data_IF_919864430253
#
_entry.id   IF_919864430253
#
_cell.length_a   1.000
_cell.length_b   1.000
_cell.length_c   1.000
_cell.angle_alpha   90.00
_cell.angle_beta   90.00
_cell.angle_gamma   90.00
#
_symmetry.space_group_name_H-M   'P 1'
#
loop_
_entity.id
_entity.type
_entity.pdbx_description
1 polymer ?
#
# COMPACT_ATOMS: atom_id res chain seq x y z
N UNK A 1 -8.86 -47.84 -20.81
CA UNK A 1 -10.02 -47.69 -19.44
C UNK A 1 -11.11 -46.36 -19.30
N UNK A 2 -11.82 -46.91 -19.39
CA UNK A 2 -13.57 -45.75 -19.91
C UNK A 2 -13.77 -44.64 -19.13
N UNK A 3 -13.66 -43.18 -19.58
CA UNK A 3 -13.50 -42.16 -19.24
C UNK A 3 -15.56 -41.76 -19.19
N UNK A 4 -16.02 -41.81 -17.70
CA UNK A 4 -17.41 -42.06 -17.65
C UNK A 4 -17.82 -40.52 -17.10
N UNK A 5 -18.60 -39.24 -18.01
CA UNK A 5 -18.52 -37.96 -17.54
C UNK A 5 -20.24 -37.89 -17.44
N UNK A 6 -20.22 -37.51 -16.29
CA UNK A 6 -21.58 -37.05 -15.27
C UNK A 6 -21.85 -35.82 -15.80
N UNK A 7 -22.68 -35.38 -16.61
CA UNK A 7 -24.02 -34.58 -17.09
C UNK A 7 -24.72 -33.91 -15.94
N UNK A 8 -25.03 -32.76 -15.43
CA UNK A 8 -25.83 -31.82 -14.30
C UNK A 8 -26.52 -31.09 -15.46
N UNK A 9 -28.16 -31.81 -15.41
CA UNK A 9 -29.19 -31.02 -15.65
C UNK A 9 -29.46 -29.53 -16.01
N UNK A 10 -29.75 -28.40 -16.71
CA UNK A 10 -30.43 -27.56 -16.62
C UNK A 10 -31.67 -27.54 -15.93
N UNK A 11 -31.74 -26.46 -15.07
CA UNK A 11 -33.25 -25.71 -14.83
C UNK A 11 -33.41 -24.39 -15.51
N UNK A 12 -34.43 -24.46 -16.54
CA UNK A 12 -34.95 -23.54 -17.10
C UNK A 12 -35.99 -22.54 -15.76
N UNK A 13 -36.05 -21.71 -15.71
CA UNK A 13 -36.88 -20.64 -15.27
C UNK A 13 -36.86 -19.43 -16.04
N UNK A 14 -37.96 -18.77 -16.93
CA UNK A 14 -38.44 -17.92 -17.20
C UNK A 14 -39.54 -17.00 -16.63
N UNK A 15 -39.00 -15.80 -16.59
CA UNK A 15 -39.87 -14.88 -15.55
C UNK A 15 -39.64 -13.19 -15.03
N UNK A 16 -39.46 -12.31 -16.72
CA UNK A 16 -40.63 -11.00 -16.92
C UNK A 16 -40.75 -10.07 -15.92
N UNK A 17 -39.72 -8.97 -16.35
CA UNK A 17 -40.17 -7.51 -16.22
C UNK A 17 -39.79 -6.74 -15.01
N UNK A 18 -38.99 -5.47 -15.41
CA UNK A 18 -39.93 -4.04 -15.46
C UNK A 18 -39.19 -3.19 -14.69
N UNK A 19 -38.72 -2.18 -15.34
CA UNK A 19 -38.42 -1.43 -14.29
C UNK A 19 -36.78 -0.99 -13.99
N UNK A 20 -35.62 0.23 -14.37
CA UNK A 20 -35.71 1.59 -14.58
C UNK A 20 -34.54 1.94 -13.71
N UNK A 21 -34.04 2.51 -15.04
CA UNK A 21 -32.54 3.10 -14.41
C UNK A 21 -32.89 4.47 -14.15
N UNK A 22 -32.28 4.97 -12.82
CA UNK A 22 -32.62 6.45 -12.56
C UNK A 22 -31.32 6.80 -12.74
N UNK A 23 -31.27 7.34 -13.62
CA UNK A 23 -29.81 8.67 -13.22
C UNK A 23 -29.86 9.47 -12.19
N UNK A 24 -29.17 9.58 -10.84
CA UNK A 24 -29.08 10.28 -10.41
C UNK A 24 -28.02 11.33 -10.88
N UNK A 25 -29.25 12.11 -11.06
CA UNK A 25 -28.21 14.15 -11.30
C UNK A 25 -27.87 14.45 -10.24
N UNK A 26 -26.88 14.67 -9.20
CA UNK A 26 -26.17 15.43 -8.85
C UNK A 26 -26.65 16.79 -9.13
N UNK A 27 -27.44 17.81 -8.62
CA UNK A 27 -27.51 19.18 -8.86
C UNK A 27 -26.56 19.76 -7.46
N UNK A 28 -25.41 20.43 -7.89
CA UNK A 28 -25.14 20.74 -7.13
C UNK A 28 -25.37 22.41 -7.34
N UNK A 29 -25.89 22.90 -6.47
CA UNK A 29 -26.21 24.62 -6.13
C UNK A 29 -24.80 25.31 -5.34
N UNK A 30 -23.72 25.82 -6.21
CA UNK A 30 -22.66 26.95 -5.36
C UNK A 30 -23.76 28.48 -5.56
N UNK A 31 -23.36 28.69 -4.00
CA UNK A 31 -23.40 29.94 -3.61
C UNK A 31 -22.26 31.08 -4.24
N UNK A 32 -22.82 32.40 -5.42
CA UNK A 32 -21.97 32.90 -5.99
C UNK A 32 -21.06 33.51 -5.23
N UNK A 33 -21.30 33.89 -3.96
CA UNK A 33 -19.96 34.43 -2.99
C UNK A 33 -19.04 33.85 -2.73
N UNK A 34 -18.47 32.65 -2.99
CA UNK A 34 -17.07 32.05 -2.62
C UNK A 34 -16.14 31.49 -3.99
N UNK A 35 -14.85 31.90 -4.00
CA UNK A 35 -14.61 31.74 -5.20
C UNK A 35 -13.38 29.78 -5.14
N UNK A 36 -13.18 29.53 -6.11
CA UNK A 36 -12.74 27.42 -6.36
C UNK A 36 -11.50 27.53 -5.85
N UNK A 37 -11.96 26.86 -4.55
CA UNK A 37 -10.63 24.98 -4.07
C UNK A 37 -11.19 24.27 -3.54
N UNK A 38 -10.62 23.41 -4.76
CA UNK A 38 -10.36 21.77 -3.93
C UNK A 38 -9.68 21.18 -4.11
N UNK A 39 -8.82 20.65 -3.29
CA UNK A 39 -8.29 19.51 -2.25
C UNK A 39 -7.97 20.78 -1.27
N UNK A 40 -8.67 21.12 0.05
CA UNK A 40 -8.51 20.83 0.87
C UNK A 40 -9.71 21.83 1.89
N UNK A 41 -10.86 20.63 2.59
CA UNK A 41 -12.04 20.56 2.45
C UNK A 41 -12.50 21.77 4.00
N UNK A 42 -13.84 22.39 3.99
CA UNK A 42 -14.73 21.47 5.18
C UNK A 42 -15.97 21.77 4.31
N UNK A 43 -17.07 20.77 3.56
CA UNK A 43 -18.25 20.85 3.25
C UNK A 43 -18.68 19.41 4.49
N UNK A 44 -19.01 19.46 5.11
CA UNK A 44 -19.77 18.86 6.09
C UNK A 44 -20.79 17.99 5.34
N UNK A 45 -20.80 16.34 5.58
CA UNK A 45 -22.12 15.53 5.19
C UNK A 45 -23.55 16.27 5.98
N UNK A 46 -24.54 16.27 5.19
CA UNK A 46 -25.79 16.45 5.77
C UNK A 46 -26.16 15.03 5.61
N UNK A 47 -26.39 14.53 6.33
CA UNK A 47 -27.10 13.20 5.84
C UNK A 47 -28.57 13.41 5.75
N UNK A 48 -29.49 12.02 5.54
CA UNK A 48 -30.84 12.31 5.24
C UNK A 48 -31.49 12.42 6.16
N UNK A 49 -32.00 13.69 5.98
CA UNK A 49 -33.05 14.19 7.02
C UNK A 49 -33.39 16.22 7.08
N UNK A 50 -33.25 16.17 5.28
CA UNK A 50 -34.21 17.43 5.76
C UNK A 50 -35.42 17.91 4.50
N UNK A 51 -36.48 17.70 5.68
CA UNK A 51 -37.79 17.78 5.55
C UNK A 51 -38.36 18.89 4.05
N UNK A 52 -39.35 18.48 2.95
CA UNK A 52 -39.97 19.21 2.30
C UNK A 52 -40.09 20.83 3.05
N UNK A 53 -39.98 21.94 2.48
CA UNK A 53 -40.36 23.18 2.42
C UNK A 53 -41.47 22.73 0.99
N UNK A 54 -42.85 22.22 1.41
CA UNK A 54 -44.08 23.30 0.45
C UNK A 54 -44.46 24.22 1.12
N UNK A 55 -44.06 25.65 0.30
CA UNK A 55 -44.82 26.71 1.20
C UNK A 55 -44.63 27.62 -0.35
N UNK A 56 -46.11 28.20 -0.53
CA UNK A 56 -45.90 29.04 -1.83
C UNK A 56 -45.54 30.46 -1.02
N UNK A 57 -45.59 31.70 -2.24
CA UNK A 57 -45.23 32.87 -2.00
C UNK A 57 -43.79 33.94 -1.48
N UNK A 58 -44.15 34.39 -2.77
CA UNK A 58 -42.64 35.60 -2.70
C UNK A 58 -41.10 35.32 -3.03
N UNK A 59 -41.17 35.53 -4.15
CA UNK A 59 -40.21 36.14 -4.84
C UNK A 59 -40.40 36.72 -5.97
N UNK A 60 -40.36 38.03 -5.63
CA UNK A 60 -40.75 38.88 -6.48
C UNK A 60 -39.59 39.18 -7.93
N UNK A 61 -40.16 38.93 -9.59
CA UNK A 61 -39.52 39.57 -10.59
C UNK A 61 -39.16 41.65 -10.46
N UNK A 62 -37.90 41.73 -11.06
CA UNK A 62 -37.38 42.81 -10.90
C UNK A 62 -36.37 43.09 -12.27
N UNK A 63 -36.56 43.55 -12.99
CA UNK A 63 -35.71 44.35 -13.91
C UNK A 63 -35.12 43.77 -15.45
N UNK A 64 -35.95 43.98 -16.60
CA UNK A 64 -35.89 43.92 -17.79
C UNK A 64 -35.36 45.23 -18.28
N UNK A 65 -34.87 45.15 -19.48
CA UNK A 65 -34.47 46.31 -20.10
C UNK A 65 -33.00 45.70 -20.96
N UNK A 66 -32.77 46.04 -22.27
CA UNK A 66 -33.94 46.64 -23.37
C UNK A 66 -32.80 47.20 -24.95
N UNK A 67 -33.55 45.95 -25.63
CA UNK A 67 -33.56 46.90 -27.37
C UNK A 67 -32.45 47.17 -27.58
N UNK A 68 -31.70 46.71 -28.75
CA UNK A 68 -30.90 47.71 -29.99
C UNK A 68 -30.53 46.51 -31.09
N UNK A 69 -31.20 46.62 -31.59
CA UNK A 69 -31.38 46.46 -33.35
C UNK A 69 -30.56 47.09 -34.01
N UNK A 70 -29.04 46.99 -35.18
CA UNK A 70 -28.94 47.84 -36.01
C UNK A 70 -28.11 46.93 -37.18
N UNK A 71 -28.38 47.23 -38.33
CA UNK A 71 -28.62 46.08 -39.89
C UNK A 71 -27.00 47.51 -40.12
N UNK A 72 -26.57 46.93 -41.27
CA UNK A 72 -25.71 47.20 -42.41
C UNK A 72 -24.30 47.02 -42.18
N UNK A 73 -23.39 46.31 -43.27
CA UNK A 73 -23.39 46.29 -44.18
C UNK A 73 -22.28 47.11 -45.10
N UNK A 74 -21.32 46.76 -46.05
CA UNK A 74 -20.21 47.34 -47.02
C UNK A 74 -19.35 46.70 -46.52
N UNK A 75 -18.58 45.74 -48.18
CA UNK A 75 -17.64 45.39 -48.25
C UNK A 75 -16.47 46.27 -48.63
N UNK A 76 -14.99 46.70 -48.48
CA UNK A 76 -14.26 47.22 -49.44
C UNK A 76 -13.09 46.19 -48.87
N UNK A 77 -12.46 45.46 -50.68
CA UNK A 77 -11.27 45.31 -50.85
C UNK A 77 -10.54 46.36 -50.84
N UNK A 78 -8.86 46.21 -50.07
CA UNK A 78 -7.95 47.01 -49.97
C UNK A 78 -6.72 46.50 -49.86
N UNK A 79 -6.31 46.11 -51.22
CA UNK A 79 -4.62 45.76 -51.55
C UNK A 79 -3.96 46.95 -51.41
N UNK A 80 -2.91 46.85 -50.38
CA UNK A 80 -1.89 47.26 -49.79
C UNK A 80 -0.63 46.95 -50.43
N UNK A 81 0.50 47.57 -51.01
CA UNK A 81 1.29 47.25 -51.67
C UNK A 81 2.73 46.26 -50.60
N UNK A 82 3.47 45.68 -51.13
CA UNK A 82 4.47 45.13 -50.24
C UNK A 82 5.74 46.44 -49.36
N UNK A 83 5.32 46.01 -48.05
CA UNK A 83 6.76 46.39 -47.46
C UNK A 83 6.82 45.28 -46.44
N UNK A 84 8.14 45.18 -47.89
CA UNK A 84 8.82 44.13 -47.52
C UNK A 84 10.14 44.78 -46.35
N UNK A 85 10.61 44.59 -44.98
CA UNK A 85 11.22 45.02 -44.09
C UNK A 85 11.09 45.95 -43.03
N UNK A 86 10.45 45.16 -42.02
CA UNK A 86 9.80 46.34 -41.22
C UNK A 86 9.40 45.42 -39.48
N UNK A 87 8.97 44.03 -40.04
CA UNK A 87 8.66 43.18 -39.09
C UNK A 87 9.39 42.29 -38.10
N UNK A 88 11.18 42.44 -38.53
CA UNK A 88 11.93 42.17 -37.46
C UNK A 88 11.93 42.99 -35.97
N UNK A 89 11.54 44.34 -36.28
CA UNK A 89 11.69 45.53 -35.36
C UNK A 89 10.43 45.00 -33.57
N UNK A 90 9.44 43.99 -34.46
CA UNK A 90 8.48 44.11 -33.39
C UNK A 90 8.88 42.94 -32.69
N UNK A 91 10.09 42.26 -32.53
CA UNK A 91 10.59 40.84 -31.79
C UNK A 91 11.20 41.62 -30.85
N UNK A 92 10.85 41.56 -29.71
CA UNK A 92 11.41 41.89 -28.46
C UNK A 92 12.10 41.03 -27.61
N UNK A 93 12.03 39.83 -28.13
CA UNK A 93 12.90 38.92 -27.69
C UNK A 93 13.75 37.98 -29.25
N UNK A 94 13.69 37.15 -29.76
CA UNK A 94 15.20 36.53 -30.56
C UNK A 94 14.02 35.84 -31.58
N UNK A 95 14.67 35.38 -32.84
CA UNK A 95 13.87 34.34 -33.73
C UNK A 95 14.21 33.26 -33.92
N UNK A 96 13.12 32.28 -33.17
CA UNK A 96 13.60 31.21 -33.43
C UNK A 96 12.63 30.00 -34.39
N UNK A 97 13.05 28.63 -34.52
CA UNK A 97 12.33 27.87 -35.35
C UNK A 97 11.18 27.73 -34.77
N UNK A 98 10.03 27.68 -35.80
CA UNK A 98 8.54 27.45 -35.38
C UNK A 98 8.36 26.30 -34.40
N UNK A 99 7.92 25.66 -34.17
CA UNK A 99 7.09 24.32 -33.29
C UNK A 99 6.58 23.80 -34.29
N UNK A 100 6.76 22.37 -34.71
CA UNK A 100 6.25 21.34 -35.54
C UNK A 100 4.77 20.98 -34.78
N UNK A 101 4.33 20.68 -35.67
CA UNK A 101 2.24 20.55 -35.27
C UNK A 101 2.68 18.85 -34.05
N UNK A 102 1.97 19.59 -32.72
CA UNK A 102 1.52 18.39 -31.70
C UNK A 102 2.50 19.63 -30.31
N UNK A 103 3.53 20.46 -30.95
CA UNK A 103 4.44 20.91 -29.69
C UNK A 103 3.57 22.63 -29.45
N UNK A 104 4.30 22.64 -28.68
CA UNK A 104 3.90 23.92 -28.05
C UNK A 104 5.03 25.03 -28.18
N UNK A 105 4.37 26.83 -28.25
CA UNK A 105 5.15 27.72 -28.72
C UNK A 105 6.73 27.56 -27.90
N UNK A 106 7.68 28.08 -28.55
CA UNK A 106 9.12 27.82 -28.29
C UNK A 106 9.07 29.16 -26.69
N UNK A 107 9.41 28.73 -25.07
CA UNK A 107 9.45 29.04 -23.93
C UNK A 107 10.41 28.85 -23.49
N UNK A 108 10.90 29.98 -22.48
CA UNK A 108 12.27 29.53 -21.71
C UNK A 108 11.77 28.14 -20.87
N UNK A 109 12.68 27.58 -20.37
CA UNK A 109 13.01 26.59 -19.24
C UNK A 109 14.45 26.58 -18.49
N UNK A 110 14.38 26.97 -17.01
CA UNK A 110 15.41 26.66 -16.15
C UNK A 110 15.47 24.88 -16.00
N UNK A 111 16.19 24.68 -15.47
CA UNK A 111 16.52 23.45 -14.86
C UNK A 111 17.54 23.30 -13.92
N UNK A 112 17.89 22.84 -12.70
CA UNK A 112 18.73 22.87 -11.60
C UNK A 112 18.33 22.37 -10.62
N UNK A 113 19.46 22.56 -9.22
CA UNK A 113 18.78 22.48 -7.74
C UNK A 113 17.69 23.03 -7.50
N UNK A 114 17.04 22.35 -6.64
CA UNK A 114 15.69 23.28 -6.46
C UNK A 114 15.69 24.93 -5.17
N UNK A 115 16.84 24.66 -4.74
CA UNK A 115 17.19 25.71 -4.18
C UNK A 115 17.77 26.96 -4.66
N UNK A 116 18.05 26.70 -5.61
CA UNK A 116 18.89 27.72 -6.98
C UNK A 116 17.97 28.11 -7.77
N UNK A 117 16.47 27.68 -7.65
CA UNK A 117 15.13 28.09 -8.61
C UNK A 117 15.54 29.50 -9.06
N UNK A 118 15.95 30.15 -10.05
CA UNK A 118 15.61 31.66 -10.42
C UNK A 118 13.80 31.88 -10.88
N UNK A 119 13.57 33.50 -10.25
CA UNK A 119 11.99 33.55 -10.57
C UNK A 119 11.93 33.71 -12.76
N UNK A 120 11.13 33.82 -12.73
CA UNK A 120 10.76 34.67 -14.36
C UNK A 120 11.55 35.37 -14.92
N UNK A 121 12.32 35.94 -15.83
CA UNK A 121 12.91 37.00 -16.71
C UNK A 121 11.96 37.67 -16.89
N UNK A 122 11.74 39.05 -16.97
CA UNK A 122 11.09 39.99 -17.73
C UNK A 122 10.68 40.02 -19.28
N UNK A 123 11.13 39.05 -19.83
CA UNK A 123 11.04 38.84 -21.14
C UNK A 123 10.38 37.79 -21.09
N UNK A 124 10.23 36.96 -19.85
CA UNK A 124 8.92 35.95 -20.13
C UNK A 124 8.14 35.51 -18.38
N UNK A 125 7.41 37.16 -18.37
CA UNK A 125 7.63 36.99 -16.88
C UNK A 125 6.22 35.93 -16.53
N UNK A 126 5.72 35.37 -17.48
CA UNK A 126 4.42 34.42 -17.10
C UNK A 126 4.94 33.09 -16.26
N UNK A 127 4.71 32.64 -14.97
CA UNK A 127 5.48 30.92 -14.78
C UNK A 127 4.54 30.51 -15.73
N UNK A 128 4.59 29.35 -16.08
CA UNK A 128 4.23 28.55 -16.67
C UNK A 128 4.50 27.10 -16.05
N UNK A 129 5.38 25.88 -16.28
CA UNK A 129 5.16 24.67 -15.70
C UNK A 129 6.17 24.76 -14.73
N UNK A 130 5.98 24.07 -13.50
CA UNK A 130 7.09 23.88 -12.36
C UNK A 130 7.12 22.13 -12.43
N UNK A 131 7.96 21.52 -12.96
CA UNK A 131 8.59 20.15 -13.18
C UNK A 131 9.11 19.91 -12.39
N UNK A 132 10.00 18.63 -12.29
CA UNK A 132 10.83 17.70 -11.48
C UNK A 132 11.69 16.80 -12.73
N UNK A 133 12.83 16.61 -12.08
CA UNK A 133 13.63 15.44 -12.57
C UNK A 133 14.63 14.56 -11.94
N UNK A 134 15.37 14.05 -11.90
CA UNK A 134 16.44 13.24 -11.35
C UNK A 134 15.75 12.61 -9.99
N UNK A 135 15.01 11.86 -9.64
CA UNK A 135 14.49 11.24 -8.43
C UNK A 135 15.56 10.17 -7.83
N UNK A 136 15.56 11.22 -6.87
CA UNK A 136 16.26 10.33 -5.97
C UNK A 136 15.39 9.40 -4.55
N UNK A 137 15.11 8.63 -4.63
CA UNK A 137 14.72 7.37 -3.40
C UNK A 137 15.36 6.96 -2.64
N UNK A 138 15.00 7.33 -1.02
CA UNK A 138 15.85 6.67 0.19
C UNK A 138 15.26 5.70 0.40
N UNK A 139 16.35 4.66 0.92
CA UNK A 139 15.82 3.15 1.22
C UNK A 139 14.60 2.74 1.94
N UNK A 140 13.66 2.04 2.04
CA UNK A 140 12.62 2.34 2.48
C UNK A 140 12.46 0.78 3.35
N UNK A 141 11.79 0.97 4.50
CA UNK A 141 12.18 -0.01 5.69
C UNK A 141 10.74 -0.15 6.23
N UNK A 142 10.75 -1.60 6.44
CA UNK A 142 9.58 -2.09 7.46
C UNK A 142 9.36 -2.56 8.86
N UNK A 143 8.94 -2.24 9.41
CA UNK A 143 9.19 -2.63 11.03
C UNK A 143 8.90 -4.20 11.10
N UNK A 144 9.60 -4.87 11.98
CA UNK A 144 9.97 -6.20 12.52
C UNK A 144 8.12 -6.56 12.75
N UNK A 145 7.83 -7.95 12.24
CA UNK A 145 7.09 -8.85 12.47
C UNK A 145 7.27 -9.77 13.78
N UNK A 146 6.27 -9.20 14.88
CA UNK A 146 6.52 -10.31 15.95
C UNK A 146 5.50 -11.06 16.07
N UNK A 147 5.43 -12.39 16.66
CA UNK A 147 4.07 -12.99 17.12
C UNK A 147 4.10 -13.23 18.57
N UNK A 148 2.87 -13.09 18.96
CA UNK A 148 2.42 -13.24 20.58
C UNK A 148 2.61 -15.15 20.66
N UNK A 149 2.90 -15.04 21.86
CA UNK A 149 2.82 -16.66 22.25
C UNK A 149 1.30 -17.62 22.08
N UNK A 150 1.62 -18.47 21.18
CA UNK A 150 0.03 -19.21 21.07
C UNK A 150 -0.45 -19.92 22.37
N UNK A 151 -1.91 -19.25 22.32
CA UNK A 151 -2.90 -20.02 23.18
C UNK A 151 -2.57 -21.24 23.15
N UNK A 152 -2.22 -22.01 24.75
CA UNK A 152 -1.89 -23.26 24.67
C UNK A 152 -2.86 -24.21 25.21
N UNK A 153 -2.99 -25.10 25.51
CA UNK A 153 -3.49 -25.93 26.59
C UNK A 153 -2.86 -27.38 26.97
N UNK A 154 -3.19 -28.37 27.83
CA UNK A 154 -2.23 -29.66 28.22
C UNK A 154 -3.65 -30.81 28.06
N UNK A 155 -3.31 -31.66 27.30
CA UNK A 155 -4.14 -32.66 27.31
C UNK A 155 -3.80 -33.65 27.76
N UNK A 156 -4.50 -34.28 29.41
CA UNK A 156 -3.54 -35.07 30.35
C UNK A 156 -4.23 -36.30 29.50
N UNK A 157 -3.25 -37.03 30.15
CA UNK A 157 -3.28 -38.46 29.24
C UNK A 157 -4.61 -39.17 30.12
N UNK A 158 -5.35 -39.86 29.01
CA UNK A 158 -6.40 -40.76 29.44
C UNK A 158 -6.14 -42.55 29.47
N UNK A 159 -5.03 -42.48 28.90
CA UNK A 159 -5.26 -44.14 28.30
C UNK A 159 -3.94 -44.72 29.24
N UNK A 160 -4.53 -44.82 30.21
CA UNK A 160 -3.63 -45.73 31.73
C UNK A 160 -3.65 -47.15 31.28
N UNK A 161 -2.82 -47.67 31.69
CA UNK A 161 -2.80 -48.96 31.98
C UNK A 161 -1.96 -49.70 33.01
N UNK A 162 -2.52 -50.64 33.35
CA UNK A 162 -1.93 -51.48 34.61
C UNK A 162 -1.27 -53.09 33.46
N UNK A 163 -0.25 -53.25 34.45
CA UNK A 163 0.75 -54.34 33.24
C UNK A 163 0.84 -55.61 33.93
N UNK A 164 0.90 -56.57 33.65
CA UNK A 164 1.25 -57.81 34.26
C UNK A 164 2.59 -58.12 34.69
N UNK A 165 3.79 -57.25 34.78
CA UNK A 165 4.92 -57.13 34.63
C UNK A 165 5.41 -56.40 35.60
N UNK A 166 6.25 -56.77 36.12
CA UNK A 166 7.21 -55.70 37.26
C UNK A 166 7.89 -55.33 36.75
N UNK A 167 8.50 -55.30 35.28
CA UNK A 167 9.49 -54.43 34.43
C UNK A 167 9.25 -53.12 33.69
N UNK A 168 9.83 -52.28 33.48
CA UNK A 168 9.30 -51.41 32.51
C UNK A 168 10.23 -50.74 31.59
N UNK A 169 10.32 -51.07 30.05
CA UNK A 169 8.96 -51.28 29.39
C UNK A 169 8.42 -53.08 29.45
N UNK A 170 7.40 -53.06 30.03
CA UNK A 170 6.89 -54.75 29.77
C UNK A 170 7.69 -55.34 27.90
N UNK A 171 8.05 -56.55 28.93
CA UNK A 171 8.58 -57.62 27.59
C UNK A 171 7.47 -57.68 26.89
N UNK A 172 7.80 -58.46 25.35
CA UNK A 172 6.95 -58.64 24.20
C UNK A 172 5.67 -59.92 24.93
N UNK A 173 4.76 -59.75 24.62
CA UNK A 173 3.29 -61.11 25.74
C UNK A 173 2.92 -60.55 27.13
N UNK A 174 3.48 -59.11 27.54
CA UNK A 174 3.09 -58.57 28.90
C UNK A 174 1.39 -58.58 28.47
N UNK A 175 0.86 -58.32 29.43
CA UNK A 175 -1.15 -58.20 29.67
C UNK A 175 -1.16 -56.99 30.34
N UNK A 176 -1.98 -55.81 29.23
CA UNK A 176 -2.43 -54.70 29.40
C UNK A 176 -3.84 -54.51 30.25
N UNK A 177 -4.04 -54.35 31.21
CA UNK A 177 -5.56 -53.86 31.72
C UNK A 177 -5.76 -52.93 31.95
N UNK A 178 -6.73 -52.14 30.64
CA UNK A 178 -7.53 -50.90 31.14
C UNK A 178 -7.56 -50.75 31.89
N UNK A 179 -6.63 -49.42 32.72
CA UNK A 179 -7.37 -48.44 33.66
C UNK A 179 -7.38 -46.91 33.33
N UNK A 180 -8.10 -46.56 31.95
CA UNK A 180 -8.01 -45.46 31.54
C UNK A 180 -9.37 -44.60 31.71
N UNK A 181 -8.98 -43.59 32.14
CA UNK A 181 -9.68 -42.50 32.54
C UNK A 181 -10.84 -42.24 31.24
N UNK A 182 -12.27 -41.83 31.57
CA UNK A 182 -12.87 -41.46 30.06
C UNK A 182 -12.73 -40.90 29.10
N UNK A 183 -13.64 -40.70 27.99
CA UNK A 183 -12.76 -39.66 27.17
C UNK A 183 -13.41 -38.16 27.40
N UNK A 184 -12.47 -37.23 27.16
CA UNK A 184 -12.54 -35.84 27.61
C UNK A 184 -12.25 -35.83 28.84
N UNK A 185 -11.71 -36.17 29.96
CA UNK A 185 -11.30 -36.08 31.15
C UNK A 185 -10.13 -35.02 31.84
N UNK A 186 -10.90 -34.20 32.23
CA UNK A 186 -10.46 -33.00 32.71
C UNK A 186 -8.76 -33.40 33.91
N UNK A 187 -9.02 -34.43 34.70
CA UNK A 187 -7.95 -34.87 35.46
C UNK A 187 -8.63 -35.23 36.60
N UNK A 188 -10.02 -34.91 36.86
CA UNK A 188 -10.32 -35.02 38.15
C UNK A 188 -10.52 -36.67 38.53
N UNK A 189 -11.28 -36.49 39.72
CA UNK A 189 -10.97 -37.90 40.96
C UNK A 189 -11.75 -38.97 39.30
N UNK A 190 -11.22 -39.96 39.16
CA UNK A 190 -12.20 -41.19 38.58
C UNK A 190 -12.44 -41.94 39.09
N UNK A 191 -13.09 -43.06 39.06
CA UNK A 191 -13.15 -44.88 39.20
C UNK A 191 -13.32 -45.55 37.92
N UNK A 192 -13.47 -44.61 36.93
CA UNK A 192 -13.67 -45.68 35.55
C UNK A 192 -12.42 -46.45 35.70
N UNK A 193 -12.89 -47.92 34.94
CA UNK A 193 -12.01 -49.01 34.66
C UNK A 193 -11.32 -49.38 35.87
N UNK A 194 -11.53 -49.15 37.19
CA UNK A 194 -11.15 -49.33 38.67
C UNK A 194 -10.56 -51.10 38.68
N UNK A 195 -9.44 -51.24 38.91
CA UNK A 195 -9.04 -52.35 38.93
C UNK A 195 -9.26 -53.35 40.33
N UNK A 196 -9.42 -54.39 40.57
CA UNK A 196 -9.96 -54.84 42.42
C UNK A 196 -8.51 -55.16 42.83
N UNK A 197 -8.48 -55.14 44.06
CA UNK A 197 -6.99 -55.97 44.60
C UNK A 197 -6.97 -57.38 44.08
N UNK A 198 -6.23 -58.29 44.05
CA UNK A 198 -5.70 -59.67 43.32
C UNK A 198 -6.68 -59.86 42.14
N UNK A 199 -7.03 -59.22 41.08
CA UNK A 199 -6.96 -59.55 39.93
C UNK A 199 -6.55 -60.12 39.26
N UNK A 200 -6.59 -61.29 38.34
CA UNK A 200 -5.98 -62.47 38.30
C UNK A 200 -5.66 -61.78 36.54
N UNK A 201 -4.79 -62.03 36.16
CA UNK A 201 -4.76 -62.04 34.47
C UNK A 201 -3.47 -62.72 34.04
N UNK A 202 -3.98 -63.27 32.90
CA UNK A 202 -2.41 -64.71 32.83
C UNK A 202 -1.81 -65.35 33.18
N UNK A 203 -2.52 -65.79 34.77
CA UNK A 203 -2.27 -66.75 35.93
C UNK A 203 -1.27 -66.28 36.94
N UNK A 204 -1.24 -64.43 36.43
CA UNK A 204 -0.95 -63.70 37.92
C UNK A 204 -1.11 -62.50 38.17
N UNK A 205 -0.95 -61.70 39.10
CA UNK A 205 -1.83 -60.10 39.23
C UNK A 205 -1.68 -59.07 37.88
N UNK A 206 -3.15 -58.78 38.11
CA UNK A 206 -2.94 -58.03 36.57
C UNK A 206 -2.31 -56.77 36.89
N UNK A 207 -2.06 -56.58 38.12
CA UNK A 207 -1.41 -54.77 38.59
C UNK A 207 0.28 -55.04 39.01
N UNK A 208 1.08 -55.37 38.63
CA UNK A 208 2.50 -54.97 38.72
C UNK A 208 3.56 -54.01 38.50
N UNK A 209 2.67 -53.00 37.23
CA UNK A 209 2.91 -51.66 36.93
C UNK A 209 2.22 -50.79 36.02
N UNK A 210 2.22 -49.76 36.33
CA UNK A 210 1.33 -49.23 35.98
C UNK A 210 2.27 -48.00 34.82
N UNK A 211 1.95 -48.22 33.48
CA UNK A 211 2.13 -47.35 32.39
C UNK A 211 0.63 -46.27 32.10
N UNK A 212 1.48 -44.82 32.11
CA UNK A 212 1.06 -43.89 31.64
C UNK A 212 1.56 -43.02 30.82
N UNK A 213 0.97 -42.99 29.56
CA UNK A 213 1.36 -41.81 28.28
C UNK A 213 1.75 -40.28 28.92
N UNK A 214 2.37 -39.74 27.72
CA UNK A 214 3.15 -38.91 28.02
C UNK A 214 1.76 -37.41 27.29
N UNK A 215 1.75 -36.73 28.46
CA UNK A 215 0.68 -35.41 28.29
C UNK A 215 0.71 -34.70 27.16
N UNK A 216 -0.37 -33.99 26.17
CA UNK A 216 0.06 -33.61 25.14
C UNK A 216 -0.38 -32.33 25.12
N UNK A 217 0.25 -31.58 24.61
CA UNK A 217 0.17 -29.53 24.02
C UNK A 217 -0.69 -29.61 23.07
N UNK A 218 -1.82 -28.70 23.16
CA UNK A 218 -2.76 -28.48 22.21
C UNK A 218 -2.04 -27.12 21.76
N UNK A 219 -1.40 -26.75 20.94
CA UNK A 219 -1.22 -25.04 21.11
C UNK A 219 -2.68 -24.77 19.82
N UNK A 220 -3.01 -23.16 19.95
CA UNK A 220 -3.94 -22.10 19.46
C UNK A 220 -3.04 -21.45 18.57
N UNK A 221 -3.75 -20.34 17.55
CA UNK A 221 -2.91 -19.49 16.60
C UNK A 221 -2.31 -18.73 17.70
N UNK A 222 -1.30 -17.99 16.53
CA UNK A 222 -0.30 -17.15 17.45
C UNK A 222 -0.88 -15.55 16.79
N UNK A 223 -0.89 -14.62 17.33
CA UNK A 223 -1.39 -13.42 16.95
C UNK A 223 -0.27 -12.59 16.12
N UNK A 224 -0.34 -11.76 15.25
CA UNK A 224 0.65 -11.84 15.09
C UNK A 224 1.10 -9.95 14.75
N UNK A 225 2.09 -9.01 15.34
CA UNK A 225 1.64 -7.76 15.49
C UNK A 225 3.45 -7.17 15.09
N UNK A 226 3.05 -6.12 15.00
CA UNK A 226 4.04 -5.32 14.28
C UNK A 226 4.80 -4.67 16.15
N UNK A 227 6.35 -4.84 15.75
CA UNK A 227 7.43 -4.51 16.47
C UNK A 227 7.38 -2.84 16.20
N UNK A 228 6.69 -1.99 17.20
CA UNK A 228 6.98 -0.79 16.96
C UNK A 228 8.85 0.15 17.32
N UNK A 229 9.49 0.18 16.46
CA UNK A 229 10.88 1.09 17.07
C UNK A 229 10.31 2.12 17.95
N UNK A 230 11.45 1.81 19.55
CA UNK A 230 10.63 3.37 19.99
C UNK A 230 11.78 4.48 19.94
N UNK A 231 10.27 5.72 19.67
CA UNK A 231 10.25 6.67 19.31
C UNK A 231 9.71 6.99 17.61
N UNK A 232 8.72 6.09 17.23
CA UNK A 232 8.19 6.07 15.79
C UNK A 232 7.21 5.89 16.32
N UNK A 233 5.93 6.47 15.64
CA UNK A 233 5.13 6.60 15.34
C UNK A 233 4.50 5.18 14.79
N UNK A 234 3.60 4.21 14.84
CA UNK A 234 3.43 3.16 14.28
C UNK A 234 2.47 3.40 13.23
N UNK A 235 3.27 2.94 11.91
CA UNK A 235 2.72 2.89 10.51
C UNK A 235 2.49 4.28 9.86
N UNK A 236 3.75 5.21 10.19
CA UNK A 236 4.17 5.74 9.59
C UNK A 236 5.37 5.64 8.72
N UNK A 237 5.36 5.48 7.16
CA UNK A 237 6.19 4.63 6.33
C UNK A 237 7.67 5.28 6.36
N UNK A 238 8.82 4.87 6.94
CA UNK A 238 10.41 4.98 6.76
C UNK A 238 11.00 5.10 5.42
N UNK A 239 10.87 6.31 5.22
CA UNK A 239 11.48 6.61 3.78
C UNK A 239 11.10 7.74 3.09
N UNK A 240 11.66 8.47 3.07
CA UNK A 240 11.37 9.99 1.70
C UNK A 240 11.91 10.01 0.23
N UNK A 241 11.10 10.44 -0.56
CA UNK A 241 11.92 10.45 -1.75
C UNK A 241 12.36 12.30 -2.26
N UNK A 242 13.06 12.30 -2.71
CA UNK A 242 12.97 14.07 -3.29
C UNK A 242 13.70 14.01 -4.82
N UNK A 243 13.23 15.09 -5.55
CA UNK A 243 14.12 15.60 -7.02
C UNK A 243 15.29 16.10 -6.60
N UNK A 244 16.25 15.81 -7.39
CA UNK A 244 17.27 16.68 -7.41
C UNK A 244 17.49 17.94 -8.01
N UNK A 245 16.70 17.70 -9.06
CA UNK A 245 16.60 18.59 -10.63
C UNK A 245 14.90 19.34 -10.35
N UNK A 246 14.65 20.27 -10.18
CA UNK A 246 13.88 21.09 -10.57
C UNK A 246 13.97 21.75 -11.99
N UNK A 247 12.72 21.90 -12.81
CA UNK A 247 12.41 22.66 -13.64
C UNK A 247 11.19 23.76 -14.12
N UNK A 248 11.61 24.83 -14.54
CA UNK A 248 10.70 25.97 -14.69
C UNK A 248 10.93 26.25 -15.55
N UNK A 249 9.27 26.00 -16.45
CA UNK A 249 9.07 26.68 -17.46
C UNK A 249 7.94 28.42 -17.60
N UNK A 250 8.76 29.16 -18.33
CA UNK A 250 8.39 30.72 -18.48
C UNK A 250 8.20 31.25 -19.54
N UNK A 251 6.73 31.79 -19.55
CA UNK A 251 6.17 32.19 -21.17
C UNK A 251 6.28 33.64 -21.28
N UNK A 252 6.14 33.96 -22.52
CA UNK A 252 6.22 35.37 -22.72
C UNK A 252 4.77 36.06 -22.92
N UNK A 253 4.20 37.32 -22.66
CA UNK A 253 3.26 38.17 -22.65
C UNK A 253 2.62 37.80 -24.09
N UNK A 254 3.48 38.24 -24.81
CA UNK A 254 3.41 38.88 -26.32
C UNK A 254 3.22 37.64 -27.56
N UNK A 255 1.64 37.45 -28.44
CA UNK A 255 1.96 36.81 -28.90
C UNK A 255 3.01 36.31 -30.29
N UNK A 256 3.36 35.02 -30.10
CA UNK A 256 4.16 34.96 -30.92
C UNK A 256 4.13 35.74 -32.76
N UNK A 257 5.15 36.51 -32.77
CA UNK A 257 4.80 37.36 -34.14
C UNK A 257 5.94 36.89 -35.03
N UNK A 258 5.57 36.53 -36.64
CA UNK A 258 6.75 35.94 -37.15
C UNK A 258 7.50 36.94 -37.34
N UNK A 259 9.20 36.36 -37.36
CA UNK A 259 9.84 37.28 -37.39
C UNK A 259 11.13 36.11 -38.47
N UNK A 260 12.06 37.11 -39.04
CA UNK A 260 13.68 36.42 -39.43
C UNK A 260 13.16 35.70 -40.75
N UNK A 261 11.93 35.32 -41.37
CA UNK A 261 11.91 34.63 -42.29
C UNK A 261 10.57 33.15 -42.24
N UNK A 262 10.15 33.06 -43.20
CA UNK A 262 9.45 31.66 -43.28
C UNK A 262 9.78 30.58 -42.07
N UNK A 263 8.78 30.09 -41.32
CA UNK A 263 9.19 29.21 -40.37
C UNK A 263 10.30 29.01 -38.94
N UNK A 264 9.97 30.51 -38.68
CA UNK A 264 10.84 31.17 -37.79
C UNK A 264 9.61 32.16 -36.99
N UNK A 265 9.83 32.04 -35.36
CA UNK A 265 8.79 33.05 -34.82
C UNK A 265 9.92 33.66 -33.76
N UNK A 266 8.79 34.79 -33.41
CA UNK A 266 9.43 35.18 -32.14
C UNK A 266 9.21 34.62 -30.58
N UNK A 267 10.13 34.43 -30.05
CA UNK A 267 10.11 33.82 -28.63
C UNK A 267 11.10 34.60 -27.60
N UNK A 268 10.84 34.71 -26.21
CA UNK A 268 11.16 35.22 -25.47
C UNK A 268 12.91 34.98 -25.17
N UNK A 269 14.08 35.70 -25.28
CA UNK A 269 15.40 35.60 -25.21
C UNK A 269 15.57 35.68 -23.76
N UNK A 270 16.55 34.58 -23.67
CA UNK A 270 17.14 33.84 -22.35
C UNK A 270 17.99 35.25 -21.69
N UNK A 271 17.90 35.69 -20.39
CA UNK A 271 18.78 37.06 -20.20
C UNK A 271 20.30 36.57 -20.32
N UNK A 272 21.05 37.81 -20.68
CA UNK A 272 22.26 38.17 -20.64
C UNK A 272 23.33 37.80 -19.93
N UNK A 273 24.51 37.24 -19.34
CA UNK A 273 25.27 36.75 -18.14
C UNK A 273 25.08 35.53 -17.63
N UNK A 274 24.91 35.61 -16.63
CA UNK A 274 25.40 33.91 -15.81
C UNK A 274 24.39 33.40 -15.44
N UNK A 275 23.37 33.82 -16.47
CA UNK A 275 22.27 33.07 -16.73
C UNK A 275 21.86 32.15 -18.07
N UNK A 276 23.48 32.46 -18.29
CA UNK A 276 23.78 31.03 -19.88
C UNK A 276 23.65 30.24 -19.95
N UNK A 277 23.23 28.97 -20.38
CA UNK A 277 23.77 27.66 -20.47
C UNK A 277 25.05 27.70 -19.86
N UNK A 278 25.19 26.31 -19.18
CA UNK A 278 24.16 25.43 -18.45
C UNK A 278 23.68 26.05 -17.30
N UNK A 279 23.93 27.01 -17.01
CA UNK A 279 23.28 27.49 -15.53
C UNK A 279 22.26 28.55 -15.67
N UNK A 280 21.40 28.49 -16.77
CA UNK A 280 20.56 29.07 -17.16
C UNK A 280 19.06 28.77 -17.99
N UNK A 281 18.38 30.02 -18.44
CA UNK A 281 17.49 29.54 -19.01
C UNK A 281 17.91 29.25 -20.42
N UNK A 282 17.13 27.68 -21.33
CA UNK A 282 17.00 27.66 -22.37
C UNK A 282 15.18 27.81 -23.57
N UNK A 283 15.71 28.16 -24.65
CA UNK A 283 14.78 28.38 -25.41
C UNK A 283 14.28 26.89 -25.94
N UNK A 284 12.86 26.47 -25.50
CA UNK A 284 12.68 24.93 -25.88
C UNK A 284 10.97 25.16 -26.24
N UNK A 285 10.63 24.01 -27.11
CA UNK A 285 9.39 23.64 -27.13
C UNK A 285 9.20 22.62 -26.43
N UNK A 286 7.95 22.82 -26.05
CA UNK A 286 7.22 21.14 -24.91
C UNK A 286 6.29 20.53 -25.47
N UNK A 287 6.24 19.19 -25.37
CA UNK A 287 4.99 18.17 -25.52
C UNK A 287 4.84 17.64 -24.17
N UNK A 288 3.33 18.00 -23.72
CA UNK A 288 2.82 17.76 -22.05
C UNK A 288 2.07 16.82 -22.33
N UNK A 289 2.51 15.23 -23.21
CA UNK A 289 2.14 14.33 -22.71
C UNK A 289 3.60 13.21 -23.23
N UNK A 290 3.97 12.50 -21.99
CA UNK A 290 4.95 11.32 -22.21
C UNK A 290 6.40 11.96 -22.98
N UNK A 291 7.49 10.65 -22.78
CA UNK A 291 8.54 10.96 -23.59
C UNK A 291 8.46 11.08 -25.05
N UNK A 292 9.02 12.23 -25.50
CA UNK A 292 8.94 12.44 -27.13
C UNK A 292 10.29 12.36 -27.58
N UNK A 293 10.43 12.07 -29.19
CA UNK A 293 11.87 12.21 -29.99
C UNK A 293 11.72 13.77 -30.56
N UNK A 294 13.04 14.57 -30.28
CA UNK A 294 13.10 15.71 -30.41
C UNK A 294 12.97 16.30 -31.64
N UNK A 295 12.35 17.27 -32.43
CA UNK A 295 12.54 17.66 -33.80
C UNK A 295 14.27 17.91 -33.96
N UNK A 296 15.22 18.02 -35.09
CA UNK A 296 16.06 18.09 -36.07
C UNK A 296 16.38 19.76 -35.38
N UNK A 297 15.32 20.31 -35.28
CA UNK A 297 15.53 22.03 -34.53
C UNK A 297 15.64 22.23 -33.30
N UNK A 298 15.25 21.22 -33.05
CA UNK A 298 15.51 21.54 -30.54
C UNK A 298 15.81 20.25 -30.50
N UNK A 299 17.40 19.94 -30.89
CA UNK A 299 17.77 18.57 -30.58
C UNK A 299 17.90 18.16 -28.84
N UNK A 300 18.27 19.09 -28.28
CA UNK A 300 18.32 19.04 -27.01
C UNK A 300 17.20 18.41 -26.38
N UNK A 301 16.93 16.96 -25.91
CA UNK A 301 15.98 16.45 -24.93
C UNK A 301 16.22 16.65 -23.71
N UNK A 302 14.99 17.28 -22.80
CA UNK A 302 15.07 17.30 -21.82
C UNK A 302 13.56 16.44 -21.44
N UNK A 303 13.55 15.24 -20.10
CA UNK A 303 12.12 15.10 -20.05
C UNK A 303 12.11 14.90 -18.39
N UNK A 304 11.12 15.77 -17.92
CA UNK A 304 10.76 16.02 -16.59
C UNK A 304 9.13 15.51 -16.69
N UNK A 305 8.70 15.62 -15.11
CA UNK A 305 7.83 15.07 -14.30
C UNK A 305 7.15 15.99 -13.89
N UNK A 306 5.89 15.52 -13.52
CA UNK A 306 4.81 16.52 -12.91
C UNK A 306 4.93 16.23 -10.92
N UNK A 307 5.20 14.89 -11.04
CA UNK A 307 5.27 14.27 -9.70
C UNK A 307 6.22 12.69 -9.55
N UNK A 308 5.94 12.29 -8.45
CA UNK A 308 6.27 10.78 -8.09
C UNK A 308 4.39 10.01 -7.33
N UNK A 309 4.55 8.94 -8.07
CA UNK A 309 3.89 7.81 -6.92
C UNK A 309 4.57 6.99 -6.19
N UNK A 310 3.82 6.74 -4.69
CA UNK A 310 4.58 6.23 -4.11
C UNK A 310 3.86 4.86 -3.60
N UNK A 311 4.44 4.03 -4.09
CA UNK A 311 3.52 2.65 -4.04
C UNK A 311 4.03 1.69 -3.25
N UNK A 312 5.28 2.02 -2.12
CA UNK A 312 5.57 1.87 -1.49
C UNK A 312 4.85 1.46 0.13
N UNK A 313 4.94 -0.12 0.47
CA UNK A 313 4.41 -0.26 1.29
C UNK A 313 4.96 -1.71 2.12
N UNK A 314 4.64 -2.46 2.85
CA UNK A 314 4.99 -3.27 4.03
C UNK A 314 4.02 -4.99 3.45
N UNK A 315 4.75 -6.19 3.41
CA UNK A 315 3.93 -7.46 3.60
C UNK A 315 3.37 -7.51 5.22
N UNK A 316 1.77 -7.74 4.97
CA UNK A 316 1.35 -8.01 6.15
C UNK A 316 1.45 -8.91 7.15
N UNK A 317 2.08 -8.85 8.44
CA UNK A 317 2.33 -9.75 9.38
C UNK A 317 1.92 -11.26 9.35
N UNK A 318 2.66 -11.98 9.35
CA UNK A 318 2.12 -13.53 9.72
C UNK A 318 2.93 -14.37 10.39
N UNK A 319 1.84 -15.00 11.50
CA UNK A 319 2.89 -16.38 12.18
C UNK A 319 2.69 -17.69 11.77
N UNK A 320 3.96 -18.49 11.87
CA UNK A 320 3.61 -19.85 11.52
C UNK A 320 3.22 -20.61 12.44
N UNK A 321 3.15 -21.87 12.24
CA UNK A 321 2.28 -22.74 13.43
C UNK A 321 3.29 -23.24 14.41
N UNK A 322 2.45 -22.80 15.24
CA UNK A 322 3.35 -23.14 16.82
C UNK A 322 4.29 -24.86 17.05
N UNK A 323 5.49 -24.46 17.42
CA UNK A 323 6.09 -25.27 17.86
C UNK A 323 7.10 -24.77 19.37
N UNK A 324 7.42 -26.36 19.60
CA UNK A 324 8.11 -25.96 20.98
C UNK A 324 7.44 -26.19 22.20
N UNK A 325 5.96 -26.28 22.57
CA UNK A 325 5.24 -26.42 23.59
C UNK A 325 5.08 -27.78 24.09
N UNK A 326 5.52 -27.40 25.59
CA UNK A 326 5.87 -28.79 26.18
C UNK A 326 4.64 -28.19 27.75
N UNK A 327 4.26 -29.69 28.09
CA UNK A 327 3.62 -29.98 29.58
C UNK A 327 3.96 -30.76 30.42
N UNK A 328 3.78 -30.91 31.73
CA UNK A 328 3.38 -31.55 32.57
C UNK A 328 2.51 -31.64 33.09
N UNK A 329 2.36 -33.17 33.91
CA UNK A 329 1.27 -33.51 34.29
C UNK A 329 1.37 -34.69 35.72
N UNK A 330 1.00 -33.86 36.82
CA UNK A 330 1.23 -34.63 38.09
C UNK A 330 0.13 -36.08 38.16
N UNK A 331 0.11 -36.83 37.31
CA UNK A 331 -0.49 -38.64 37.34
C UNK A 331 -0.66 -38.87 38.72
N UNK A 332 -1.33 -39.33 39.52
CA UNK A 332 -2.11 -40.09 40.79
C UNK A 332 -2.53 -41.37 40.66
N UNK A 333 -2.85 -42.38 40.70
CA UNK A 333 -3.66 -43.47 41.40
C UNK A 333 -3.36 -43.65 42.89
N UNK A 334 -5.00 -44.42 43.33
CA UNK A 334 -5.34 -44.39 44.60
C UNK A 334 -5.85 -45.97 44.58
N UNK A 335 -5.67 -47.00 45.65
CA UNK A 335 -6.24 -47.92 46.12
C UNK A 335 -8.03 -47.99 46.43
N UNK A 336 -8.48 -46.51 46.55
CA UNK A 336 -10.10 -46.59 47.12
C UNK A 336 -10.66 -45.97 45.59
N UNK A 337 -11.81 -45.21 46.01
CA UNK A 337 -12.74 -45.12 44.87
C UNK A 337 -12.56 -42.77 44.87
N UNK A 338 -11.86 -42.93 46.17
CA UNK A 338 -12.14 -41.38 46.34
C UNK A 338 -10.57 -40.47 46.53
N UNK A 339 -10.14 -40.56 45.67
CA UNK A 339 -8.82 -40.52 45.93
C UNK A 339 -7.93 -39.89 46.61
N UNK A 340 -8.06 -41.00 47.83
CA UNK A 340 -7.58 -40.84 49.59
C UNK A 340 -6.87 -41.35 49.13
N UNK A 341 -6.25 -42.64 49.24
CA UNK A 341 -5.42 -43.53 49.95
C UNK A 341 -4.73 -43.79 48.48
N UNK A 342 -3.61 -43.41 48.56
CA UNK A 342 -2.61 -42.86 47.48
C UNK A 342 -2.04 -44.39 47.24
N UNK A 343 -1.45 -45.06 46.21
CA UNK A 343 -0.79 -45.71 45.46
C UNK A 343 0.53 -45.72 45.06
N UNK A 344 0.76 -44.67 43.87
CA UNK A 344 1.79 -44.20 42.92
C UNK A 344 1.40 -42.74 42.35
N UNK A 345 2.41 -41.95 42.41
CA UNK A 345 2.07 -40.85 41.92
C UNK A 345 3.69 -40.24 40.76
N UNK A 346 3.25 -39.65 39.52
CA UNK A 346 4.05 -39.63 38.77
C UNK A 346 3.87 -38.42 38.10
N UNK A 347 5.38 -37.37 38.20
CA UNK A 347 5.24 -36.52 37.01
C UNK A 347 5.79 -36.87 35.56
N UNK A 348 4.74 -36.34 34.73
CA UNK A 348 4.78 -37.36 33.63
C UNK A 348 4.63 -36.05 32.32
N UNK A 349 5.31 -35.45 31.47
CA UNK A 349 6.14 -35.07 30.50
C UNK A 349 5.64 -35.24 28.97
N UNK A 350 5.67 -34.12 28.04
CA UNK A 350 5.56 -34.43 26.69
C UNK A 350 6.32 -35.91 26.22
N UNK A 351 7.94 -35.09 26.50
CA UNK A 351 8.77 -36.07 26.49
C UNK A 351 9.21 -37.59 27.03
N UNK A 352 8.59 -37.79 28.49
CA UNK A 352 8.66 -38.55 29.52
C UNK A 352 7.47 -38.76 29.62
N UNK A 353 6.78 -39.90 29.04
CA UNK A 353 5.83 -40.96 30.09
C UNK A 353 6.37 -42.14 31.20
N UNK A 354 5.30 -42.11 31.94
CA UNK A 354 5.79 -42.87 33.08
C UNK A 354 5.38 -44.33 33.00
N UNK A 355 6.31 -44.86 33.42
CA UNK A 355 6.24 -46.63 33.63
C UNK A 355 6.93 -47.05 34.92
N UNK A 356 6.07 -47.63 35.90
CA UNK A 356 6.41 -47.98 37.01
C UNK A 356 5.88 -49.01 37.42
N UNK A 357 7.08 -50.19 38.44
CA UNK A 357 6.37 -50.66 39.30
C UNK A 357 5.47 -50.65 40.39
N UNK A 358 4.34 -51.30 40.74
CA UNK A 358 3.68 -51.07 42.00
C UNK A 358 3.52 -52.60 42.79
N UNK A 359 3.39 -52.75 43.68
CA UNK A 359 3.33 -54.19 44.48
C UNK A 359 2.13 -55.12 43.76
N UNK A 360 2.30 -56.12 43.59
CA UNK A 360 1.83 -57.26 42.88
C UNK A 360 0.17 -57.13 43.18
N UNK A 361 0.03 -57.32 42.58
CA UNK A 361 -2.19 -57.30 43.20
C UNK A 361 -2.70 -55.82 43.67
N UNK A 362 -1.70 -54.81 43.94
CA UNK A 362 -2.57 -53.88 44.45
C UNK A 362 -3.37 -53.07 43.54
N UNK A 363 -4.72 -52.68 44.26
CA UNK A 363 -6.22 -51.94 43.67
C UNK A 363 -5.76 -51.06 43.30
N UNK A 364 -6.23 -50.88 41.95
CA UNK A 364 -6.03 -49.42 41.00
C UNK A 364 -7.42 -49.10 41.30
N UNK A 365 -7.86 -48.24 42.59
CA UNK A 365 -9.64 -47.64 42.55
C UNK A 365 -9.67 -46.57 42.30
N UNK A 366 -8.83 -45.45 42.00
CA UNK A 366 -9.40 -44.06 41.09
C UNK A 366 -7.68 -43.50 40.89
N UNK A 367 -8.35 -42.63 39.97
CA UNK A 367 -7.04 -41.79 39.90
C UNK A 367 -7.53 -40.33 39.73
N UNK A 368 -6.21 -39.14 39.50
CA UNK A 368 -6.30 -38.13 39.52
C UNK A 368 -5.23 -37.26 38.59
N UNK A 369 -5.32 -36.38 38.17
CA UNK A 369 -4.11 -35.67 37.40
C UNK A 369 -4.41 -34.42 37.12
N UNK A 370 -2.87 -33.87 37.56
CA UNK A 370 -3.17 -32.08 37.48
C UNK A 370 -1.86 -31.71 36.88
N UNK A 371 -2.89 -30.85 35.59
CA UNK A 371 -1.58 -29.74 35.17
C UNK A 371 -0.85 -29.19 36.03
N UNK A 372 1.06 -29.26 35.92
CA UNK A 372 1.48 -28.66 37.00
C UNK A 372 2.44 -27.42 36.27
N UNK A 373 3.19 -27.73 35.01
CA UNK A 373 3.56 -26.57 33.87
C UNK A 373 3.16 -26.97 32.46
N UNK A 374 3.05 -25.77 32.08
CA UNK A 374 2.88 -25.67 30.33
C UNK A 374 3.26 -24.59 29.95
N UNK A 375 4.01 -25.08 29.12
CA UNK A 375 5.16 -24.05 27.95
C UNK A 375 4.35 -24.11 26.32
N UNK A 376 3.49 -22.66 26.16
CA UNK A 376 2.58 -23.05 24.69
C UNK A 376 3.58 -22.87 23.96
N UNK A 377 5.51 -22.64 23.65
CA UNK A 377 5.87 -22.93 22.72
C UNK A 377 5.46 -21.23 22.24
N UNK A 378 6.19 -21.38 20.83
CA UNK A 378 6.45 -20.32 20.11
C UNK A 378 6.28 -20.24 18.37
N UNK A 379 5.85 -18.98 17.86
CA UNK A 379 5.70 -18.71 16.38
C UNK A 379 6.82 -18.29 15.47
N UNK A 380 7.11 -18.75 14.93
CA UNK A 380 7.99 -18.33 13.75
C UNK A 380 7.25 -17.14 13.28
N UNK A 381 7.64 -15.36 13.20
CA UNK A 381 7.07 -14.58 12.59
C UNK A 381 7.55 -14.55 11.31
N UNK A 382 6.30 -13.66 10.35
CA UNK A 382 6.83 -13.53 8.38
C UNK A 382 6.49 -12.17 8.62
N UNK A 383 6.52 -11.99 7.48
CA UNK A 383 5.99 -10.51 6.88
C UNK A 383 6.73 -9.50 7.02
N UNK A 384 6.36 -8.35 7.01
CA UNK A 384 7.56 -7.38 7.14
C UNK A 384 8.64 -6.53 6.06
N UNK A 385 8.11 -7.04 5.15
CA UNK A 385 9.70 -7.03 3.67
C UNK A 385 8.66 -6.05 3.01
N UNK A 386 9.62 -4.89 2.69
CA UNK A 386 9.09 -4.01 1.85
C UNK A 386 8.69 -4.29 0.17
N UNK A 387 7.43 -3.52 -0.08
CA UNK A 387 6.98 -4.01 -1.38
C UNK A 387 6.73 -2.68 -2.23
N UNK A 388 6.59 -2.50 -3.59
CA UNK A 388 6.00 -1.37 -4.14
C UNK A 388 7.20 -0.46 -4.56
N UNK A 389 7.29 0.47 -5.36
CA UNK A 389 8.28 1.50 -5.89
C UNK A 389 8.03 2.72 -5.47
N UNK A 390 8.70 3.72 -6.19
CA UNK A 390 8.51 5.19 -6.28
C UNK A 390 8.70 5.32 -7.69
N UNK A 391 7.86 5.68 -8.28
CA UNK A 391 7.82 5.71 -10.12
C UNK A 391 7.71 7.73 -9.67
N UNK A 392 8.01 8.19 -11.30
CA UNK A 392 7.80 9.01 -12.20
C UNK A 392 6.41 9.05 -12.46
N UNK A 393 5.79 10.60 -12.68
CA UNK A 393 4.22 10.30 -12.87
C UNK A 393 4.06 11.90 -13.89
N UNK A 394 3.37 11.66 -14.85
CA UNK A 394 3.16 12.69 -15.51
C UNK A 394 4.28 13.58 -16.56
N UNK A 395 5.11 12.23 -17.19
CA UNK A 395 6.08 12.49 -17.84
C UNK A 395 5.93 13.90 -19.40
N UNK A 396 6.58 14.64 -19.36
CA UNK A 396 6.60 16.17 -20.11
C UNK A 396 7.76 15.82 -20.88
N UNK A 397 8.03 16.17 -22.27
CA UNK A 397 9.25 16.40 -22.35
C UNK A 397 9.19 17.69 -23.18
N UNK A 398 10.39 18.53 -22.91
CA UNK A 398 10.58 19.51 -23.21
C UNK A 398 12.06 19.45 -24.34
N UNK A 399 11.94 20.02 -25.54
CA UNK A 399 13.09 20.18 -26.54
C UNK A 399 13.74 21.37 -27.07
N UNK A 400 14.81 21.33 -26.56
CA UNK A 400 15.92 23.09 -26.55
C UNK A 400 17.00 23.06 -27.81
N UNK A 401 17.13 24.39 -28.09
CA UNK A 401 18.11 24.69 -29.02
C UNK A 401 19.89 24.27 -27.94
N UNK A 402 20.31 23.68 -28.82
CA UNK A 402 21.94 23.54 -28.46
C UNK A 402 22.67 24.41 -28.08
N UNK A 403 22.68 25.43 -28.79
CA UNK A 403 22.68 27.04 -28.91
C UNK A 403 21.76 28.01 -28.94
N UNK A 404 21.87 28.85 -27.63
CA UNK A 404 21.29 30.04 -28.57
C UNK A 404 21.37 30.62 -29.20
N UNK A 405 20.42 31.19 -30.15
CA UNK A 405 20.17 32.71 -31.18
C UNK A 405 21.42 33.74 -30.63
N UNK A 406 22.26 34.31 -31.10
CA UNK A 406 22.75 35.46 -30.30
C UNK A 406 22.01 36.70 -30.63
N UNK A 407 21.71 37.11 -29.90
CA UNK A 407 20.69 38.24 -29.90
C UNK A 407 21.30 39.79 -31.41
N UNK A 408 20.73 39.98 -32.10
CA UNK A 408 21.22 40.76 -33.45
C UNK A 408 22.53 41.90 -32.78
N UNK A 409 23.33 42.37 -33.10
CA UNK A 409 23.88 42.91 -32.94
C UNK A 409 23.46 44.54 -32.95
N UNK A 410 23.62 45.27 -32.00
CA UNK A 410 22.71 46.52 -31.85
C UNK A 410 23.45 47.55 -33.05
N UNK A 411 23.20 47.87 -33.63
CA UNK A 411 23.26 49.27 -35.17
C UNK A 411 24.54 49.52 -34.21
N UNK A 412 25.35 49.39 -34.67
CA UNK A 412 27.04 50.78 -35.11
C UNK A 412 26.40 52.16 -34.68
N UNK A 413 26.37 52.52 -33.60
CA UNK A 413 26.03 53.91 -33.85
C UNK A 413 27.29 54.35 -34.37
N UNK A 414 26.74 55.24 -35.37
CA UNK A 414 27.93 56.23 -36.78
C UNK A 414 28.62 56.91 -35.62
N UNK A 415 29.66 56.56 -35.55
CA UNK A 415 31.04 57.35 -34.73
C UNK A 415 31.48 58.65 -35.45
N UNK A 416 30.92 59.85 -35.09
CA UNK A 416 30.83 61.00 -35.65
C UNK A 416 32.63 61.43 -35.52
N UNK A 417 33.60 60.24 -34.98
CA UNK A 417 35.00 61.32 -34.91
C UNK A 417 35.42 60.31 -36.03
N UNK A 418 34.84 59.11 -36.71
CA UNK A 418 35.97 58.92 -37.96
C UNK A 418 34.91 59.57 -39.13
N UNK A 419 35.44 60.50 -40.03
CA UNK A 419 34.16 61.08 -40.74
C UNK A 419 33.97 60.17 -41.91
#
# INVERSE_FOLDING_TARGET
>A
MVVVGGAIPALLMAGIAGGGCTDDVYTYSCDDDIPPMIDDKPCRDAGPAADACDGADDCNDAGTGGGGAGTGGGEEEGGGDGIGGGLSSLCVGQCVPAEPPGWFEPMLLWMGPPDSAPDCPATAPVPGFELHADLVVEPYRCAACACDPPDASCEVPAAWSAVDSSTCPAGPGAQRTPFAAPEAWDGTCTTANAIPAGQACAGGPCTQSLDIPAPRVRPGACAPSVVAEPGEEPGEPQGSFRWATFARACAGVTPPAPCGGPGMRCSPAPPEGDAAPPEGFLTCILHHEGEHECPPTYPSRRVVYEGAEDSRGCTACTCGEPSGGACSVLASAFSDEACSVFVVGALVTSEAPFCGAIAPGTALGSKSAAVVDLEPGSCAPGGGEPIGDVAPRGAVTFCCLDRQPQPPEPPRLWNPELG
#
